data_IF_506476786123
#
_entry.id   IF_506476786123
#
_cell.length_a   1.000
_cell.length_b   1.000
_cell.length_c   1.000
_cell.angle_alpha   90.00
_cell.angle_beta   90.00
_cell.angle_gamma   90.00
#
_symmetry.space_group_name_H-M   'P 1'
#
loop_
_entity.id
_entity.type
_entity.pdbx_description
1 polymer ?
#
# COMPACT_ATOMS: atom_id res chain seq x y z
N UNK A 1 15.11 -14.85 -7.48
CA UNK A 1 14.92 -14.63 -8.86
C UNK A 1 13.43 -13.63 -8.59
N UNK A 2 13.55 -12.35 -9.86
CA UNK A 2 12.12 -11.73 -9.43
C UNK A 2 11.28 -12.29 -9.83
N UNK A 3 10.01 -12.10 -8.77
CA UNK A 3 8.87 -12.68 -10.08
C UNK A 3 8.52 -12.02 -11.51
N UNK A 4 8.36 -12.50 -12.28
CA UNK A 4 8.27 -12.44 -13.81
C UNK A 4 6.33 -11.39 -13.56
N UNK A 5 6.15 -10.42 -14.49
CA UNK A 5 5.20 -9.82 -14.40
C UNK A 5 3.98 -10.93 -14.67
N UNK A 6 4.53 -11.88 -15.41
CA UNK A 6 3.04 -13.00 -15.56
C UNK A 6 2.88 -13.52 -14.57
N UNK A 7 3.92 -14.19 -13.39
CA UNK A 7 3.78 -14.94 -11.94
C UNK A 7 3.25 -13.90 -11.64
N UNK A 8 3.17 -12.68 -11.04
CA UNK A 8 2.93 -11.64 -10.27
C UNK A 8 1.50 -11.56 -10.59
N UNK A 9 0.85 -11.75 -12.07
CA UNK A 9 -0.42 -11.23 -12.34
C UNK A 9 -1.19 -12.25 -12.62
N UNK A 10 -0.84 -13.67 -12.63
CA UNK A 10 -1.38 -14.88 -12.45
C UNK A 10 -1.99 -15.05 -11.08
N UNK A 11 -1.05 -14.54 -10.08
CA UNK A 11 -1.64 -14.56 -8.28
C UNK A 11 -1.98 -13.84 -7.99
N UNK A 12 -2.32 -12.67 -8.44
CA UNK A 12 -2.97 -11.42 -7.99
C UNK A 12 -4.21 -11.11 -8.53
N UNK A 13 -4.61 -11.32 -10.12
CA UNK A 13 -5.83 -11.96 -11.23
C UNK A 13 -6.26 -12.49 -9.74
N UNK A 14 -5.73 -14.09 -9.78
CA UNK A 14 -6.48 -14.82 -9.10
C UNK A 14 -6.84 -14.77 -7.53
N UNK A 15 -6.03 -14.36 -6.87
CA UNK A 15 -6.35 -13.70 -5.38
C UNK A 15 -8.07 -12.58 -5.42
N UNK A 16 -8.01 -12.16 -6.59
CA UNK A 16 -8.97 -10.98 -6.60
C UNK A 16 -10.14 -11.16 -7.39
N UNK A 17 -10.44 -12.13 -7.85
CA UNK A 17 -11.53 -12.66 -8.76
C UNK A 17 -11.87 -14.14 -8.50
N UNK A 18 -10.92 -15.02 -7.52
CA UNK A 18 -11.13 -16.79 -7.38
C UNK A 18 -10.74 -17.24 -8.62
N UNK A 19 -10.28 -16.64 -9.58
CA UNK A 19 -10.34 -17.21 -10.96
C UNK A 19 -9.06 -16.80 -11.94
N UNK A 20 -8.00 -18.14 -11.75
CA UNK A 20 -6.64 -17.62 -12.59
C UNK A 20 -6.50 -17.42 -14.12
N UNK A 21 -7.63 -17.76 -14.74
CA UNK A 21 -7.56 -17.77 -16.18
C UNK A 21 -8.25 -16.31 -16.64
N UNK A 22 -8.58 -15.61 -15.68
CA UNK A 22 -8.97 -14.37 -15.86
C UNK A 22 -7.61 -13.37 -15.99
N UNK A 23 -6.60 -14.16 -16.23
CA UNK A 23 -5.19 -13.25 -16.43
C UNK A 23 -4.84 -13.17 -17.62
N UNK A 24 -5.62 -13.84 -18.34
CA UNK A 24 -5.58 -13.70 -19.94
C UNK A 24 -6.29 -12.36 -20.40
N UNK A 25 -7.15 -11.40 -20.02
CA UNK A 25 -7.33 -10.16 -20.03
C UNK A 25 -6.36 -9.20 -19.36
N UNK A 26 -5.53 -9.14 -19.01
CA UNK A 26 -4.65 -8.36 -18.35
C UNK A 26 -3.30 -8.10 -19.73
N UNK A 27 -3.21 -7.44 -19.85
CA UNK A 27 -1.87 -7.08 -20.87
C UNK A 27 -0.75 -6.35 -20.11
N UNK A 28 0.13 -6.41 -20.55
CA UNK A 28 1.76 -5.68 -20.70
C UNK A 28 1.24 -3.93 -20.40
N UNK A 29 1.44 -2.92 -19.59
CA UNK A 29 1.44 -1.44 -19.58
C UNK A 29 1.59 -0.82 -20.85
N UNK A 30 0.98 -0.32 -21.79
CA UNK A 30 1.07 1.07 -22.61
C UNK A 30 2.23 1.68 -22.17
N UNK A 31 3.70 1.79 -21.91
CA UNK A 31 4.61 2.60 -21.86
C UNK A 31 5.35 1.99 -20.33
N UNK A 32 6.34 2.89 -20.18
CA UNK A 32 6.86 2.62 -18.47
C UNK A 32 6.27 2.42 -17.76
N UNK A 33 6.42 1.70 -16.59
CA UNK A 33 6.10 2.10 -15.28
C UNK A 33 7.30 2.22 -14.57
N UNK A 34 7.77 3.86 -13.82
CA UNK A 34 8.79 4.19 -13.94
C UNK A 34 8.51 4.38 -12.08
N UNK A 35 9.45 3.12 -11.33
CA UNK A 35 9.49 3.40 -10.02
C UNK A 35 10.60 2.40 -9.38
N UNK A 36 11.78 3.49 -10.13
CA UNK A 36 13.11 3.51 -9.29
C UNK A 36 13.35 2.64 -8.11
N UNK A 37 13.49 1.03 -8.42
CA UNK A 37 13.81 0.03 -6.80
C UNK A 37 14.88 -1.00 -7.44
N UNK A 38 15.69 -1.39 -6.32
CA UNK A 38 16.29 -3.18 -6.26
C UNK A 38 15.12 -3.85 -5.97
N UNK A 39 13.76 -4.05 -5.99
CA UNK A 39 13.14 -4.70 -5.70
C UNK A 39 11.87 -4.45 -7.07
N UNK A 40 11.00 -5.92 -7.30
CA UNK A 40 9.86 -5.50 -8.59
C UNK A 40 8.62 -4.52 -8.57
N UNK A 41 9.23 -3.08 -7.54
CA UNK A 41 8.19 -2.17 -7.44
C UNK A 41 7.11 -2.00 -8.49
N UNK A 42 7.76 -1.42 -9.68
CA UNK A 42 7.03 -1.44 -10.97
C UNK A 42 6.22 -2.23 -11.29
N UNK A 43 6.61 -3.63 -11.49
CA UNK A 43 6.03 -4.67 -11.62
C UNK A 43 4.74 -4.52 -10.64
N UNK A 44 5.06 -5.20 -9.50
CA UNK A 44 4.00 -4.96 -8.44
C UNK A 44 2.69 -4.13 -8.88
N UNK A 45 3.46 -2.87 -8.79
CA UNK A 45 2.20 -1.70 -9.01
C UNK A 45 1.35 -1.76 -10.44
N UNK A 46 1.74 -2.59 -11.43
CA UNK A 46 1.18 -2.34 -12.21
C UNK A 46 0.37 -3.48 -12.38
N UNK A 47 0.77 -4.42 -11.77
CA UNK A 47 -0.14 -6.08 -11.44
C UNK A 47 -1.04 -5.72 -10.47
N UNK A 48 -0.57 -5.08 -9.63
CA UNK A 48 -2.11 -4.85 -8.62
C UNK A 48 -3.24 -3.95 -9.19
N UNK A 49 -3.21 -3.12 -10.03
CA UNK A 49 -3.69 -2.31 -10.71
C UNK A 49 -4.73 -2.61 -11.65
N UNK A 50 -3.52 -4.11 -12.36
CA UNK A 50 -4.32 -4.82 -13.37
C UNK A 50 -5.53 -5.60 -13.12
N UNK A 51 -4.70 -6.42 -11.59
CA UNK A 51 -5.88 -6.99 -11.28
C UNK A 51 -7.15 -6.71 -10.30
N UNK A 52 -7.25 -5.82 -10.21
CA UNK A 52 -8.03 -4.81 -9.50
C UNK A 52 -9.24 -4.81 -10.47
N UNK A 53 -8.69 -4.65 -12.06
CA UNK A 53 -9.10 -3.39 -13.04
C UNK A 53 -9.97 -5.17 -13.88
N UNK A 54 -8.87 -6.07 -13.88
CA UNK A 54 -9.95 -7.66 -14.26
C UNK A 54 -10.68 -7.48 -13.58
N UNK A 55 -11.06 -7.59 -12.25
CA UNK A 55 -12.18 -8.15 -10.78
C UNK A 55 -13.11 -6.87 -11.46
N UNK A 56 -12.73 -5.95 -11.35
CA UNK A 56 -13.86 -4.64 -11.59
C UNK A 56 -14.43 -5.56 -13.04
N UNK A 57 -13.78 -5.11 -14.07
CA UNK A 57 -14.88 -5.77 -15.37
C UNK A 57 -15.32 -7.31 -15.67
N UNK A 58 -14.17 -8.24 -14.80
CA UNK A 58 -15.23 -9.18 -14.77
C UNK A 58 -16.68 -9.59 -13.96
N UNK A 59 -17.05 -8.58 -12.66
CA UNK A 59 -17.64 -8.23 -11.69
C UNK A 59 -18.79 -7.10 -12.87
N UNK A 60 -18.75 -6.71 -13.47
CA UNK A 60 -19.29 -5.20 -14.30
C UNK A 60 -20.08 -6.50 -15.21
N UNK A 61 -19.57 -7.06 -15.82
CA UNK A 61 -19.97 -8.40 -16.95
C UNK A 61 -20.74 -9.32 -15.91
N UNK A 62 -20.25 -10.10 -15.11
CA UNK A 62 -21.29 -10.34 -13.95
C UNK A 62 -22.51 -10.15 -13.65
N UNK A 63 -22.88 -8.72 -13.62
CA UNK A 63 -23.92 -8.05 -12.79
C UNK A 63 -24.69 -7.66 -13.90
N UNK A 64 -24.45 -7.54 -15.89
CA UNK A 64 -24.85 -6.80 -16.87
C UNK A 64 -25.66 -8.29 -17.06
N UNK A 65 -25.12 -9.53 -17.23
CA UNK A 65 -25.26 -10.65 -17.75
C UNK A 65 -25.85 -12.05 -17.07
N UNK A 66 -25.92 -11.63 -15.96
CA UNK A 66 -26.59 -12.63 -14.62
C UNK A 66 -25.25 -14.12 -14.77
N UNK A 67 -23.99 -13.96 -15.68
CA UNK A 67 -23.55 -15.35 -15.89
C UNK A 67 -22.06 -14.60 -15.08
N UNK A 68 -21.22 -15.94 -15.16
CA UNK A 68 -20.25 -15.68 -15.42
C UNK A 68 -19.29 -15.50 -16.44
N UNK A 69 -18.44 -14.63 -16.26
CA UNK A 69 -17.69 -14.16 -17.55
C UNK A 69 -16.90 -15.20 -18.25
N UNK A 70 -16.84 -15.25 -19.26
CA UNK A 70 -15.96 -16.18 -20.53
C UNK A 70 -14.46 -14.89 -20.54
N UNK A 71 -13.51 -15.21 -20.37
CA UNK A 71 -12.36 -14.23 -20.45
C UNK A 71 -12.34 -13.55 -22.15
N UNK A 72 -12.87 -14.75 -23.19
CA UNK A 72 -13.19 -13.97 -24.46
C UNK A 72 -13.99 -13.24 -24.63
N UNK A 73 -15.02 -13.28 -23.70
CA UNK A 73 -16.19 -11.82 -23.62
C UNK A 73 -15.48 -10.36 -22.66
N UNK A 74 -14.46 -10.53 -22.45
CA UNK A 74 -13.53 -9.01 -22.02
C UNK A 74 -13.18 -8.69 -22.55
N UNK A 75 -12.91 -6.87 -22.23
CA UNK A 75 -11.98 -6.35 -23.53
C UNK A 75 -10.84 -6.67 -22.62
N UNK A 76 -9.68 -6.59 -23.40
CA UNK A 76 -7.98 -6.22 -22.49
C UNK A 76 -7.95 -4.91 -22.12
N UNK A 77 -7.39 -6.03 -21.00
CA UNK A 77 -7.15 -4.32 -19.59
C UNK A 77 -5.47 -3.87 -20.32
N UNK A 78 -5.56 -2.77 -20.88
CA UNK A 78 -4.00 -2.62 -20.73
C UNK A 78 -3.66 -1.36 -19.81
N UNK A 79 -3.21 -1.12 -19.02
CA UNK A 79 -2.95 0.07 -18.38
C UNK A 79 -2.15 1.29 -19.08
N UNK A 80 -2.10 2.57 -18.67
CA UNK A 80 -1.45 3.85 -19.02
C UNK A 80 -0.26 3.64 -17.64
N UNK A 81 1.18 3.32 -18.44
CA UNK A 81 2.34 2.95 -17.46
C UNK A 81 2.56 4.42 -16.83
N UNK A 82 2.87 5.19 -17.64
CA UNK A 82 2.85 6.58 -16.79
C UNK A 82 2.06 7.00 -15.56
N UNK A 83 0.79 6.82 -15.89
CA UNK A 83 -0.46 7.34 -15.41
C UNK A 83 -0.21 5.95 -13.90
N UNK A 84 0.66 4.89 -14.23
CA UNK A 84 0.31 3.96 -12.83
C UNK A 84 1.44 4.64 -11.93
N UNK A 85 2.87 4.97 -12.57
CA UNK A 85 4.22 5.73 -12.34
C UNK A 85 3.13 7.08 -11.11
N UNK A 86 2.32 7.68 -12.00
CA UNK A 86 2.09 8.93 -11.29
C UNK A 86 1.33 8.98 -10.30
N UNK A 87 0.35 7.55 -10.35
CA UNK A 87 -0.27 7.54 -8.84
C UNK A 87 0.22 6.49 -7.97
N UNK A 88 1.36 6.15 -8.42
CA UNK A 88 2.46 5.58 -6.96
C UNK A 88 3.55 6.57 -6.73
N UNK A 89 3.28 7.64 -7.49
CA UNK A 89 4.65 8.43 -6.76
C UNK A 89 3.40 10.22 -6.47
N UNK A 90 2.22 9.57 -6.01
CA UNK A 90 0.95 10.91 -5.98
C UNK A 90 1.85 12.39 -5.08
N UNK A 91 2.44 11.77 -4.28
CA UNK A 91 2.94 12.99 -3.27
C UNK A 91 4.73 14.21 -4.20
N UNK A 92 4.45 13.45 -5.73
CA UNK A 92 5.60 14.26 -5.92
C UNK A 92 4.89 15.53 -6.93
N UNK A 93 3.50 15.05 -7.31
CA UNK A 93 2.97 15.71 -8.76
C UNK A 93 1.83 16.47 -7.69
N UNK A 94 1.35 15.79 -6.45
CA UNK A 94 0.41 16.75 -6.00
C UNK A 94 0.69 18.03 -5.61
N UNK A 95 -0.12 18.94 -5.39
CA UNK A 95 -0.17 20.36 -4.84
C UNK A 95 -1.84 20.09 -4.38
N UNK A 96 -1.75 21.31 -3.08
CA UNK A 96 -2.58 22.20 -2.43
C UNK A 96 -2.48 23.63 -2.24
N UNK A 97 -3.18 24.34 -3.38
CA UNK A 97 -2.81 25.72 -3.13
C UNK A 97 -1.86 25.74 -4.07
N UNK A 98 -1.35 25.18 -4.73
CA UNK A 98 -0.03 25.69 -5.68
C UNK A 98 1.14 25.37 -4.78
N UNK A 99 0.71 24.66 -3.73
CA UNK A 99 2.32 24.50 -2.79
C UNK A 99 2.16 22.64 -2.61
N UNK A 100 3.71 21.86 -3.41
CA UNK A 100 3.66 20.83 -2.33
C UNK A 100 3.62 20.59 -1.15
N UNK A 101 3.26 19.49 -0.25
CA UNK A 101 3.76 19.01 0.58
C UNK A 101 4.93 18.75 1.36
N UNK A 102 5.23 18.78 2.18
CA UNK A 102 6.50 18.35 2.85
C UNK A 102 6.29 17.14 3.65
N UNK A 103 6.71 16.06 2.42
CA UNK A 103 6.41 14.43 2.77
C UNK A 103 7.30 13.81 4.19
N UNK A 104 8.41 14.70 4.69
CA UNK A 104 9.66 14.06 5.85
C UNK A 104 9.78 14.83 6.70
N UNK A 105 8.92 14.65 7.96
CA UNK A 105 8.83 15.32 9.06
C UNK A 105 10.36 14.97 9.45
N UNK A 106 11.18 15.65 10.17
CA UNK A 106 12.74 15.50 10.64
C UNK A 106 13.26 14.22 11.47
N UNK A 107 12.00 13.91 12.26
CA UNK A 107 12.78 12.69 13.00
C UNK A 107 12.14 11.65 12.30
N UNK A 108 12.03 11.58 10.75
CA UNK A 108 11.41 10.70 9.83
C UNK A 108 12.56 10.18 8.69
N UNK A 109 13.27 9.38 8.42
CA UNK A 109 14.06 8.73 7.65
C UNK A 109 14.87 7.59 8.12
N UNK A 110 15.75 7.90 7.16
CA UNK A 110 16.96 6.82 7.13
C UNK A 110 18.38 7.22 7.69
N UNK A 111 18.67 6.71 9.13
CA UNK A 111 19.67 7.21 10.50
C UNK A 111 20.68 6.23 10.40
N UNK A 112 22.33 7.14 10.27
CA UNK A 112 23.79 6.29 10.84
C UNK A 112 23.59 5.78 11.58
N UNK A 113 24.01 4.30 12.25
CA UNK A 113 24.09 3.51 13.50
C UNK A 113 25.64 3.29 13.51
N UNK A 114 25.91 2.94 14.44
CA UNK A 114 27.18 2.34 14.71
C UNK A 114 27.68 1.16 13.84
N UNK A 115 26.87 0.45 13.37
CA UNK A 115 27.07 -0.88 12.54
C UNK A 115 26.13 -0.79 11.74
N UNK A 116 25.53 -0.08 10.73
CA UNK A 116 24.63 0.20 9.76
C UNK A 116 23.38 1.63 9.51
N UNK A 117 22.65 1.43 9.91
CA UNK A 117 21.62 1.89 9.12
C UNK A 117 20.20 1.69 9.95
N UNK A 118 19.49 2.41 10.41
CA UNK A 118 18.07 2.23 10.64
C UNK A 118 17.03 3.37 10.31
N UNK A 119 15.52 3.11 9.57
CA UNK A 119 14.32 3.80 9.74
C UNK A 119 13.73 4.11 10.44
N UNK A 120 13.37 5.25 11.12
CA UNK A 120 12.46 5.52 11.95
C UNK A 120 11.05 6.12 11.13
N UNK A 121 9.95 6.11 12.46
CA UNK A 121 9.21 7.28 10.95
C UNK A 121 8.43 8.01 12.47
N UNK A 122 9.04 9.47 12.51
CA UNK A 122 8.34 10.28 12.97
C UNK A 122 7.51 11.37 12.06
N UNK A 123 6.62 10.89 11.21
CA UNK A 123 5.58 11.52 11.12
C UNK A 123 4.77 12.85 11.79
N UNK A 124 3.85 11.29 12.56
CA UNK A 124 3.23 12.23 13.25
C UNK A 124 4.40 12.58 14.88
N UNK A 125 3.49 13.57 15.63
CA UNK A 125 3.97 14.24 17.00
C UNK A 125 4.21 13.27 17.96
N UNK A 126 3.38 12.39 18.12
CA UNK A 126 3.48 11.27 18.84
C UNK A 126 4.13 10.68 18.56
N UNK A 127 4.80 10.13 17.87
CA UNK A 127 5.91 8.94 17.12
C UNK A 127 7.12 9.97 17.69
N UNK A 128 7.06 10.97 17.14
CA UNK A 128 8.52 11.97 16.96
C UNK A 128 8.65 12.47 18.72
N UNK A 129 7.71 12.20 19.06
CA UNK A 129 8.02 12.27 20.76
C UNK A 129 8.43 10.96 21.39
N UNK A 130 7.53 10.00 21.12
CA UNK A 130 8.65 8.85 21.36
C UNK A 130 10.01 8.61 21.04
N UNK A 131 10.18 9.05 19.54
CA UNK A 131 11.26 8.81 19.08
C UNK A 131 12.69 9.27 20.05
N UNK A 132 12.21 11.09 20.59
CA UNK A 132 12.77 11.81 21.27
C UNK A 132 13.40 11.59 22.18
N UNK A 133 11.82 10.71 23.08
CA UNK A 133 12.04 10.48 24.56
C UNK A 133 12.97 8.97 24.79
N UNK A 134 12.92 8.43 23.65
CA UNK A 134 13.85 7.02 24.23
C UNK A 134 15.13 7.45 23.61
N UNK A 135 15.10 8.26 22.68
CA UNK A 135 17.18 9.20 22.64
C UNK A 135 17.39 9.50 23.91
N UNK A 136 16.66 10.23 24.84
CA UNK A 136 16.91 11.04 25.87
C UNK A 136 16.76 12.33 25.53
N UNK A 137 16.36 12.88 24.58
CA UNK A 137 16.32 14.22 23.40
C UNK A 137 15.27 14.96 24.18
N UNK A 138 15.48 16.08 24.46
CA UNK A 138 14.36 17.51 23.93
C UNK A 138 13.17 17.35 23.07
N UNK A 139 12.33 18.08 23.32
CA UNK A 139 11.00 18.08 22.35
C UNK A 139 11.13 18.59 20.58
N UNK A 140 12.14 19.32 21.15
CA UNK A 140 12.77 20.39 20.07
C UNK A 140 14.04 19.69 19.61
N UNK A 141 14.13 19.19 19.78
CA UNK A 141 15.81 18.02 19.32
C UNK A 141 15.68 17.97 17.31
N UNK A 142 16.05 18.46 17.15
CA UNK A 142 16.19 18.64 15.05
C UNK A 142 17.08 17.09 14.88
N UNK A 143 16.82 16.97 13.31
CA UNK A 143 17.32 15.69 12.80
C UNK A 143 18.76 15.47 12.88
N UNK A 144 19.43 16.52 13.31
CA UNK A 144 20.95 16.13 13.48
C UNK A 144 21.10 15.91 15.14
N UNK A 145 20.18 16.02 16.15
CA UNK A 145 20.63 15.61 16.90
C UNK A 145 20.06 14.15 17.37
N UNK A 146 19.04 14.16 16.79
CA UNK A 146 18.57 12.41 16.26
C UNK A 146 19.64 11.68 15.64
N UNK A 147 20.26 12.31 14.49
CA UNK A 147 21.16 11.56 13.83
C UNK A 147 22.89 11.10 15.15
N UNK A 148 23.14 12.04 15.75
CA UNK A 148 24.48 11.83 16.64
C UNK A 148 23.71 10.90 17.65
N UNK A 149 22.58 11.09 18.35
CA UNK A 149 22.29 9.88 19.25
C UNK A 149 22.00 8.98 18.50
N UNK A 150 21.70 8.05 17.35
CA UNK A 150 21.54 7.07 16.62
C UNK A 150 23.10 6.85 16.12
N UNK A 151 23.83 7.32 16.18
CA UNK A 151 24.87 6.66 15.99
C UNK A 151 25.49 6.09 17.24
N UNK A 152 25.53 6.28 18.03
CA UNK A 152 26.37 6.00 19.22
C UNK A 152 25.84 4.79 19.66
N UNK A 153 25.14 3.69 19.02
CA UNK A 153 24.62 2.05 19.30
C UNK A 153 24.19 1.66 17.90
N UNK A 154 24.24 0.38 18.19
CA UNK A 154 24.03 -0.62 17.25
C UNK A 154 22.50 -0.30 16.07
N UNK A 155 22.11 -1.13 15.35
CA UNK A 155 20.98 -0.54 14.74
C UNK A 155 19.72 -1.70 15.33
N UNK A 156 20.44 -2.95 15.98
CA UNK A 156 19.86 -3.75 16.30
C UNK A 156 19.35 -3.57 17.94
N UNK A 157 20.36 -2.34 18.77
CA UNK A 157 20.02 -2.06 20.00
C UNK A 157 18.83 -1.17 19.89
N UNK A 158 18.82 -0.21 18.89
CA UNK A 158 17.66 0.97 18.69
C UNK A 158 16.73 0.36 18.29
N UNK A 159 16.34 -0.96 17.47
CA UNK A 159 14.99 -1.40 16.76
C UNK A 159 14.13 -2.39 18.15
N UNK A 160 15.40 -2.84 18.80
CA UNK A 160 14.66 -3.42 20.33
C UNK A 160 14.62 -2.38 21.33
N UNK A 161 14.70 -1.46 21.46
CA UNK A 161 15.03 0.02 22.60
C UNK A 161 13.73 0.41 22.18
N UNK A 162 13.04 0.56 20.29
CA UNK A 162 11.77 1.26 20.37
C UNK A 162 10.73 0.48 20.02
N UNK A 163 11.21 -0.87 20.32
CA UNK A 163 9.70 -1.93 20.47
C UNK A 163 9.65 -1.94 21.81
N UNK A 164 10.76 -1.66 23.24
CA UNK A 164 10.04 -1.78 24.42
C UNK A 164 9.83 -0.25 24.50
N UNK A 165 9.94 1.09 23.48
CA UNK A 165 9.47 2.36 24.40
C UNK A 165 8.20 2.98 23.72
N UNK A 166 7.86 1.51 22.56
CA UNK A 166 6.44 2.52 21.47
C UNK A 166 7.30 3.48 20.36
N UNK A 167 8.60 3.73 20.61
CA UNK A 167 9.35 4.06 19.23
C UNK A 167 9.36 3.21 17.79
N UNK A 168 8.79 3.50 16.84
CA UNK A 168 9.07 3.40 15.58
C UNK A 168 10.64 3.63 14.63
N UNK A 169 11.29 2.52 15.31
CA UNK A 169 12.68 2.01 14.31
C UNK A 169 12.85 1.13 13.99
N UNK A 170 13.29 0.84 12.31
CA UNK A 170 13.44 -0.30 12.04
C UNK A 170 14.47 -0.19 11.30
N UNK A 171 15.78 -1.81 11.95
CA UNK A 171 16.60 -1.74 11.31
C UNK A 171 17.06 -1.84 9.72
N UNK A 172 17.71 -1.55 9.18
CA UNK A 172 18.41 -1.56 7.61
C UNK A 172 19.01 -2.66 7.79
N UNK A 173 18.69 -3.72 6.92
CA UNK A 173 19.27 -5.19 6.49
C UNK A 173 19.41 -5.18 5.05
N UNK A 174 20.57 -5.31 5.12
CA UNK A 174 20.99 -6.17 3.72
C UNK A 174 19.96 -7.38 3.57
N UNK A 175 20.20 -7.60 1.95
CA UNK A 175 19.28 -9.30 1.60
C UNK A 175 19.77 -10.24 2.24
N UNK A 176 20.65 -10.08 2.50
CA UNK A 176 21.22 -11.38 3.06
C UNK A 176 21.02 -11.65 4.12
N UNK A 177 21.13 -10.47 5.17
CA UNK A 177 20.57 -10.53 6.89
C UNK A 177 18.85 -11.18 6.93
N UNK A 178 17.96 -10.09 5.86
CA UNK A 178 16.65 -10.47 5.71
C UNK A 178 16.14 -12.21 5.49
N UNK A 179 17.31 -12.90 4.59
CA UNK A 179 17.24 -13.82 3.89
C UNK A 179 17.05 -15.05 5.11
N UNK A 180 18.21 -15.27 6.22
CA UNK A 180 18.31 -15.44 7.30
C UNK A 180 17.55 -15.35 8.43
N UNK A 181 16.78 -14.09 8.25
CA UNK A 181 16.27 -13.71 9.56
C UNK A 181 14.84 -14.81 10.00
N UNK A 182 14.47 -14.87 11.24
CA UNK A 182 13.07 -15.37 11.32
C UNK A 182 11.93 -15.26 10.93
N UNK A 183 12.01 -13.90 10.50
CA UNK A 183 10.96 -13.14 10.28
C UNK A 183 10.79 -13.30 8.44
N UNK A 184 11.65 -13.71 7.64
CA UNK A 184 11.94 -13.96 6.55
C UNK A 184 11.06 -15.23 6.41
N UNK A 185 11.75 -16.44 6.96
CA UNK A 185 11.17 -17.63 7.09
C UNK A 185 9.54 -17.59 7.48
N UNK A 186 9.06 -16.86 8.67
CA UNK A 186 7.87 -16.97 8.55
C UNK A 186 6.83 -16.51 7.65
N UNK A 187 7.34 -14.91 6.80
CA UNK A 187 6.53 -14.85 5.75
C UNK A 187 6.79 -15.50 4.76
N UNK A 188 7.58 -16.52 4.31
CA UNK A 188 8.03 -17.43 3.14
C UNK A 188 7.00 -18.82 3.10
N UNK A 189 6.34 -18.63 4.29
CA UNK A 189 5.09 -20.15 4.47
C UNK A 189 3.95 -19.48 3.75
N UNK A 190 3.79 -18.09 3.85
CA UNK A 190 2.15 -17.65 3.16
C UNK A 190 2.13 -17.65 1.82
N UNK A 191 1.53 -17.20 1.48
CA UNK A 191 1.39 -16.63 -0.29
C UNK A 191 1.29 -15.30 -0.32
N UNK A 192 1.64 -14.89 -1.34
CA UNK A 192 1.49 -13.38 -1.47
C UNK A 192 -0.06 -12.51 -0.64
N UNK A 193 -1.49 -13.05 -1.12
CA UNK A 193 -2.44 -12.98 -1.23
C UNK A 193 -2.78 -14.11 -0.35
N UNK A 194 -3.81 -14.62 0.89
CA UNK A 194 -4.48 -15.12 1.19
C UNK A 194 -5.71 -14.76 1.50
N UNK A 195 -6.77 -15.71 0.91
CA UNK A 195 -8.31 -15.17 0.90
C UNK A 195 -8.56 -16.51 1.82
N UNK A 196 -10.02 -16.20 2.51
CA UNK A 196 -10.74 -16.90 3.05
C UNK A 196 -11.80 -16.53 2.77
N UNK A 197 -12.82 -17.32 2.63
CA UNK A 197 -14.25 -16.89 2.25
C UNK A 197 -14.94 -17.27 3.59
N UNK A 198 -15.38 -16.24 4.41
CA UNK A 198 -16.21 -16.97 5.66
C UNK A 198 -17.71 -17.59 4.61
N UNK A 199 -18.26 -18.26 5.21
CA UNK A 199 -19.15 -19.12 5.37
C UNK A 199 -20.68 -18.31 5.69
N UNK A 200 -20.78 -17.15 5.34
CA UNK A 200 -21.14 -16.03 5.54
C UNK A 200 -22.53 -15.69 4.15
N UNK A 201 -23.47 -16.15 4.13
CA UNK A 201 -24.46 -16.48 2.80
C UNK A 201 -24.34 -15.39 2.19
N UNK A 202 -23.83 -15.06 1.13
CA UNK A 202 -23.58 -13.93 0.09
C UNK A 202 -25.11 -13.19 0.18
N UNK A 203 -25.29 -11.59 0.48
CA UNK A 203 -25.78 -10.85 0.53
C UNK A 203 -26.36 -10.83 -1.77
N UNK A 204 -27.06 -11.07 -2.24
CA UNK A 204 -26.91 -10.59 -3.35
C UNK A 204 -27.00 -9.57 -3.61
N UNK A 205 -26.27 -8.56 -4.31
CA UNK A 205 -26.09 -7.49 -4.78
C UNK A 205 -27.23 -6.73 -5.32
N UNK A 206 -28.38 -6.58 -4.70
CA UNK A 206 -29.78 -6.43 -5.58
C UNK A 206 -30.37 -5.13 -6.32
N UNK A 207 -29.18 -3.93 -6.38
CA UNK A 207 -29.56 -3.03 -6.86
C UNK A 207 -29.16 -3.43 -8.89
N UNK A 208 -29.96 -2.67 -9.74
CA UNK A 208 -30.01 -3.15 -11.26
C UNK A 208 -28.43 -2.49 -11.76
N UNK A 209 -27.98 -3.99 -12.58
CA UNK A 209 -26.78 -3.33 -13.20
C UNK A 209 -26.91 -1.60 -13.71
N UNK A 210 -26.11 -1.27 -12.85
CA UNK A 210 -25.53 0.20 -12.99
C UNK A 210 -24.35 0.11 -14.14
N UNK A 211 -23.97 1.88 -13.94
CA UNK A 211 -22.89 1.54 -15.10
C UNK A 211 -21.46 0.89 -14.35
N UNK A 212 -21.89 0.82 -13.33
CA UNK A 212 -20.65 0.81 -12.37
C UNK A 212 -20.62 -0.44 -11.86
N UNK A 213 -19.26 -1.50 -11.40
CA UNK A 213 -19.32 -2.75 -11.26
C UNK A 213 -19.62 -2.79 -9.58
N UNK A 214 -19.25 -1.95 -8.57
CA UNK A 214 -19.14 -1.84 -7.53
C UNK A 214 -21.04 -0.57 -6.80
N UNK A 215 -21.52 -0.57 -8.03
CA UNK A 215 -22.54 0.49 -7.21
C UNK A 215 -23.61 -0.43 -6.57
N UNK A 216 -24.39 0.08 -5.48
CA UNK A 216 -25.12 -0.60 -4.30
C UNK A 216 -23.79 -1.67 -3.09
N UNK A 217 -22.79 -1.47 -3.18
CA UNK A 217 -21.81 -2.08 -2.07
C UNK A 217 -21.48 -0.91 -1.31
N UNK A 218 -21.79 -1.41 -0.50
CA UNK A 218 -21.20 -0.17 1.06
C UNK A 218 -19.87 -0.40 1.72
N UNK A 219 -19.28 0.14 1.67
CA UNK A 219 -17.56 -0.39 2.02
C UNK A 219 -17.15 0.60 3.56
N UNK A 220 -17.16 -0.18 4.64
CA UNK A 220 -16.57 0.70 5.84
C UNK A 220 -14.94 0.48 6.17
N UNK A 221 -14.47 1.57 5.91
CA UNK A 221 -13.19 2.17 5.84
C UNK A 221 -13.01 2.16 6.98
N UNK A 222 -12.02 1.72 7.68
CA UNK A 222 -11.38 1.33 9.04
C UNK A 222 -9.91 1.63 8.78
N UNK A 223 -9.62 2.14 8.05
CA UNK A 223 -8.14 2.12 7.43
C UNK A 223 -7.46 3.56 7.92
N UNK A 224 -5.80 3.47 7.85
CA UNK A 224 -4.95 5.10 7.30
C UNK A 224 -4.05 5.27 6.35
N UNK A 225 -4.01 6.46 7.00
CA UNK A 225 -2.30 6.98 5.91
C UNK A 225 -2.54 6.84 4.57
N UNK A 226 -1.78 5.29 3.91
CA UNK A 226 -2.01 5.26 2.24
C UNK A 226 -2.75 4.12 1.71
N UNK A 227 -1.85 2.59 2.21
CA UNK A 227 -2.26 1.56 1.69
C UNK A 227 -3.90 1.35 1.66
N UNK A 228 -4.71 1.50 2.40
CA UNK A 228 -5.95 1.36 2.71
C UNK A 228 -6.83 2.94 2.41
N UNK A 229 -6.64 4.05 2.26
CA UNK A 229 -7.36 4.83 1.71
C UNK A 229 -7.25 5.26 0.17
N UNK A 230 -6.12 4.26 -0.30
CA UNK A 230 -6.01 4.13 -2.10
C UNK A 230 -6.63 3.09 -2.69
N UNK A 231 -7.06 1.69 -1.36
CA UNK A 231 -8.05 0.82 -1.85
C UNK A 231 -9.37 0.97 -1.69
N UNK A 232 -9.42 1.79 -0.86
CA UNK A 232 -11.19 2.35 -0.82
C UNK A 232 -11.56 3.32 -1.82
N UNK A 233 -10.59 3.93 -1.79
CA UNK A 233 -11.15 5.08 -3.22
C UNK A 233 -11.07 4.30 -4.41
N UNK A 234 -10.04 3.35 -4.47
CA UNK A 234 -10.43 2.91 -5.59
C UNK A 234 -11.65 1.52 -5.78
N UNK A 235 -12.19 1.61 -4.91
CA UNK A 235 -13.59 0.90 -4.52
C UNK A 235 -14.60 1.76 -5.10
N UNK A 236 -14.18 3.12 -4.27
CA UNK A 236 -15.59 3.94 -4.45
C UNK A 236 -15.39 4.68 -6.21
N UNK A 237 -14.61 4.55 -6.79
CA UNK A 237 -13.85 4.74 -7.74
C UNK A 237 -14.56 3.67 -8.70
N UNK A 238 -14.85 2.62 -8.58
CA UNK A 238 -15.64 1.37 -9.05
C UNK A 238 -17.47 1.46 -8.66
N UNK A 239 -17.85 2.72 -7.59
CA UNK A 239 -19.17 3.15 -7.32
C UNK A 239 -19.50 2.48 -6.12
N UNK A 240 -18.64 1.73 -5.16
CA UNK A 240 -18.93 1.79 -4.02
C UNK A 240 -19.14 3.04 -3.19
N UNK A 241 -20.41 2.67 -2.21
CA UNK A 241 -20.53 3.16 -1.26
C UNK A 241 -19.36 3.75 -0.28
N UNK A 242 -18.20 4.22 -0.04
CA UNK A 242 -17.59 4.22 1.29
C UNK A 242 -17.78 5.32 2.38
N UNK A 243 -17.76 4.48 3.56
CA UNK A 243 -17.98 5.19 5.05
C UNK A 243 -16.69 5.16 5.71
N UNK A 244 -15.63 6.04 5.19
CA UNK A 244 -14.76 5.99 6.42
C UNK A 244 -14.82 6.61 7.82
N UNK A 245 -14.23 5.74 9.04
CA UNK A 245 -14.64 6.13 10.01
C UNK A 245 -12.99 6.54 10.46
N UNK A 246 -12.42 7.54 11.28
CA UNK A 246 -11.57 7.74 11.96
C UNK A 246 -11.57 7.66 13.47
N UNK A 247 -10.36 7.68 14.42
CA UNK A 247 -10.45 7.92 15.91
C UNK A 247 -10.52 9.42 15.95
N UNK A 248 -11.24 10.21 16.88
CA UNK A 248 -11.19 11.33 17.55
C UNK A 248 -9.96 11.80 17.51
N UNK A 249 -9.03 10.78 18.48
CA UNK A 249 -7.93 10.62 18.89
C UNK A 249 -6.72 10.55 18.54
N UNK A 250 -6.58 10.93 17.33
CA UNK A 250 -5.69 10.26 16.58
C UNK A 250 -5.11 11.78 15.36
N UNK A 251 -4.42 11.83 14.99
CA UNK A 251 -3.89 13.15 14.19
C UNK A 251 -4.07 12.19 12.80
N UNK A 252 -4.30 12.82 11.49
CA UNK A 252 -4.71 12.45 10.12
C UNK A 252 -3.10 13.77 9.82
N UNK A 253 -2.34 13.07 8.37
CA UNK A 253 -1.87 13.77 7.90
C UNK A 253 -2.66 14.65 6.67
N UNK A 254 -3.00 15.74 6.79
CA UNK A 254 -4.03 16.76 6.13
C UNK A 254 -3.87 16.35 4.66
N UNK A 255 -2.18 16.06 4.16
CA UNK A 255 -2.11 16.16 2.48
C UNK A 255 -1.79 14.86 2.18
N UNK A 256 -1.84 14.15 2.98
CA UNK A 256 -2.22 12.74 2.53
C UNK A 256 -3.65 11.93 2.48
N UNK A 257 -4.56 12.40 3.28
CA UNK A 257 -5.57 12.55 3.34
C UNK A 257 -6.74 13.13 2.36
N UNK A 258 -6.08 13.90 1.96
CA UNK A 258 -6.79 14.66 0.61
C UNK A 258 -6.28 14.36 -0.44
N UNK A 259 -4.73 13.62 -0.61
CA UNK A 259 -4.22 13.03 -1.95
C UNK A 259 -4.48 11.57 -1.87
N UNK A 260 -5.15 11.18 -1.12
CA UNK A 260 -5.64 9.49 -0.95
C UNK A 260 -6.96 9.15 -0.48
N UNK A 261 -7.41 9.84 0.26
CA UNK A 261 -9.15 9.94 1.24
C UNK A 261 -10.03 10.08 -0.15
N UNK A 262 -10.16 10.28 -1.12
CA UNK A 262 -11.47 11.02 -1.96
C UNK A 262 -11.98 9.95 -2.34
N UNK A 263 -13.49 9.69 -2.51
CA UNK A 263 -14.38 8.44 -2.57
C UNK A 263 -15.06 8.68 -1.68
#
# INVERSE_FOLDING_TARGET
>A
MSASFEQLASELVSAATGRTELVAALRPPAGPVTLPSPLPVAQLAATAVGAASVAAASLAYARSTGREVDVASLIPVVLDGPRVTAAYRSEQVFTWNGERPDAWAPASGFFETADGWVRTHGNYPHHAAALRRMLGLGDDAGKDAIAAALRTATGAHWEDRAAAEGAIVGRVRTVQEWRTHPHADAVRAYPLVRRDVADRGASPLTEPASSLPLAGVRVLDLTRVIAGPVSTRTLALFGADVLRIDSPRLPEIDWQFLDTGQG
#
